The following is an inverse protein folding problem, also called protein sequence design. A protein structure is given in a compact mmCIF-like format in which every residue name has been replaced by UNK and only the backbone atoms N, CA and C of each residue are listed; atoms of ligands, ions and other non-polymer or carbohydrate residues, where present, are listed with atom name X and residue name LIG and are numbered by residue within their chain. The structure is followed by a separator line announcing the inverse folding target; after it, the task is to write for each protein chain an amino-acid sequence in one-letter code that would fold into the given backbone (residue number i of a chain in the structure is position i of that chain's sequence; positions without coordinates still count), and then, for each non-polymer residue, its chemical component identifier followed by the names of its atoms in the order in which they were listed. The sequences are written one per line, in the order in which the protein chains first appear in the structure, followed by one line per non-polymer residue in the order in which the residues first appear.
data_IF_563622339657
#
_entry.id   IF_563622339657
#
_cell.length_a   1.000
_cell.length_b   1.000
_cell.length_c   1.000
_cell.angle_alpha   90.00
_cell.angle_beta   90.00
_cell.angle_gamma   90.00
#
_symmetry.space_group_name_H-M   'P 1'
#
loop_
_entity.id
_entity.type
_entity.pdbx_description
1 polymer ?
#
# COMPACT_ATOMS: atom_id res chain seq x y z
N UNK A 1 -28.86 93.94 -10.26
CA UNK A 1 -28.92 92.35 -11.12
C UNK A 1 -28.11 91.70 -10.64
N UNK A 2 -27.66 91.51 -9.78
CA UNK A 2 -26.65 89.99 -10.17
C UNK A 2 -26.96 88.88 -9.08
N UNK A 3 -27.65 88.60 -8.42
CA UNK A 3 -28.31 88.18 -7.27
C UNK A 3 -28.96 86.35 -7.98
N UNK A 4 -29.90 86.66 -9.04
CA UNK A 4 -30.40 85.78 -9.49
C UNK A 4 -30.06 84.44 -10.69
N UNK A 5 -28.75 85.20 -10.83
CA UNK A 5 -27.65 84.00 -12.33
C UNK A 5 -27.11 83.16 -11.05
N UNK A 6 -26.45 83.32 -10.40
CA UNK A 6 -25.81 82.55 -9.29
C UNK A 6 -26.78 81.24 -8.38
N UNK A 7 -28.03 81.45 -8.00
CA UNK A 7 -28.98 80.18 -7.55
C UNK A 7 -29.21 79.48 -8.79
N UNK A 8 -29.56 79.80 -9.96
CA UNK A 8 -29.90 78.95 -11.16
C UNK A 8 -28.20 78.21 -11.46
N UNK A 9 -27.10 78.98 -11.43
CA UNK A 9 -25.74 77.99 -11.49
C UNK A 9 -25.57 77.41 -10.76
N UNK A 10 -26.09 77.41 -9.50
CA UNK A 10 -25.55 76.27 -8.09
C UNK A 10 -26.28 75.57 -8.64
N UNK A 11 -27.70 75.14 -8.87
CA UNK A 11 -28.66 74.57 -9.05
C UNK A 11 -28.60 73.86 -9.97
N UNK A 12 -28.04 73.75 -10.97
CA UNK A 12 -27.48 73.08 -12.51
C UNK A 12 -26.15 72.60 -12.32
N UNK A 13 -25.34 72.68 -11.48
CA UNK A 13 -23.91 71.67 -11.09
C UNK A 13 -23.96 71.27 -9.81
N UNK A 14 -25.49 71.30 -9.28
CA UNK A 14 -25.63 70.30 -8.08
C UNK A 14 -26.50 68.90 -8.47
N UNK A 15 -27.49 69.23 -9.93
CA UNK A 15 -27.79 68.05 -10.73
C UNK A 15 -26.62 67.60 -11.65
N UNK A 16 -25.77 68.16 -12.21
CA UNK A 16 -24.76 67.55 -12.90
C UNK A 16 -23.95 66.74 -12.10
N UNK A 17 -23.60 67.07 -10.75
CA UNK A 17 -23.04 66.41 -9.58
C UNK A 17 -23.87 64.72 -9.14
N UNK A 18 -25.66 65.14 -9.49
CA UNK A 18 -26.24 64.02 -8.88
C UNK A 18 -26.33 62.66 -10.18
N UNK A 19 -26.76 62.94 -11.55
CA UNK A 19 -25.72 62.29 -12.55
C UNK A 19 -24.86 61.78 -12.16
N UNK A 20 -24.22 62.53 -12.28
CA UNK A 20 -22.45 61.83 -12.41
C UNK A 20 -22.56 60.83 -11.57
N UNK A 21 -22.55 61.10 -10.12
CA UNK A 21 -22.83 60.10 -8.97
C UNK A 21 -23.36 58.96 -9.28
N UNK A 22 -24.73 59.31 -9.74
CA UNK A 22 -25.58 58.15 -10.00
C UNK A 22 -24.91 57.17 -11.13
N UNK A 23 -24.01 57.85 -12.32
CA UNK A 23 -23.84 57.16 -13.76
C UNK A 23 -22.99 56.12 -12.66
N UNK A 24 -21.92 56.76 -12.13
CA UNK A 24 -20.54 55.93 -11.91
C UNK A 24 -21.00 55.23 -10.57
N UNK A 25 -22.02 55.27 -9.73
CA UNK A 25 -22.66 54.41 -8.95
C UNK A 25 -23.19 53.39 -10.09
N UNK A 26 -24.08 53.17 -10.98
CA UNK A 26 -24.78 52.15 -11.64
C UNK A 26 -23.09 51.48 -12.62
N UNK A 27 -22.18 52.07 -13.08
CA UNK A 27 -21.18 51.32 -13.90
C UNK A 27 -19.64 50.38 -12.48
N UNK A 28 -20.24 50.69 -11.27
CA UNK A 28 -19.29 50.27 -10.48
C UNK A 28 -20.45 48.69 -9.84
N UNK A 29 -21.69 48.81 -10.15
CA UNK A 29 -21.94 47.23 -9.65
C UNK A 29 -22.17 46.14 -10.61
N UNK A 30 -21.69 46.75 -11.90
CA UNK A 30 -21.45 45.52 -12.62
C UNK A 30 -20.51 44.87 -13.16
N UNK A 31 -19.28 45.38 -12.68
CA UNK A 31 -17.83 44.78 -11.99
C UNK A 31 -18.04 43.62 -10.89
N UNK A 32 -18.91 43.16 -10.30
CA UNK A 32 -18.81 42.77 -9.03
C UNK A 32 -18.92 41.10 -9.47
N UNK A 33 -19.70 40.84 -10.22
CA UNK A 33 -20.36 39.71 -10.96
C UNK A 33 -19.39 38.71 -11.71
N UNK A 34 -18.49 39.55 -12.42
CA UNK A 34 -17.34 38.96 -13.12
C UNK A 34 -16.58 38.27 -12.15
N UNK A 35 -16.21 38.89 -11.43
CA UNK A 35 -15.42 38.63 -10.50
C UNK A 35 -15.64 37.18 -9.36
N UNK A 36 -16.77 37.55 -8.60
CA UNK A 36 -17.44 36.22 -8.25
C UNK A 36 -17.69 34.88 -8.87
N UNK A 37 -17.99 35.14 -10.44
CA UNK A 37 -18.19 33.80 -11.16
C UNK A 37 -16.44 33.11 -11.42
N UNK A 38 -15.88 34.01 -11.35
CA UNK A 38 -14.19 33.75 -11.76
C UNK A 38 -13.74 32.90 -10.20
N UNK A 39 -13.88 33.50 -9.15
CA UNK A 39 -13.53 33.09 -7.82
C UNK A 39 -14.07 31.18 -7.68
N UNK A 40 -15.36 31.64 -7.44
CA UNK A 40 -15.81 30.13 -7.66
C UNK A 40 -15.55 29.20 -9.00
N UNK A 41 -15.42 29.38 -10.58
CA UNK A 41 -15.10 28.60 -10.85
C UNK A 41 -13.27 28.34 -10.28
N UNK A 42 -12.46 28.91 -10.00
CA UNK A 42 -11.21 28.61 -9.22
C UNK A 42 -11.25 27.80 -8.52
N UNK A 43 -12.18 28.01 -7.06
CA UNK A 43 -12.71 27.25 -6.38
C UNK A 43 -13.26 25.50 -6.59
N UNK A 44 -13.70 25.83 -7.64
CA UNK A 44 -14.77 24.63 -8.11
C UNK A 44 -13.29 24.10 -9.42
N UNK A 45 -12.21 24.47 -10.03
CA UNK A 45 -11.14 23.65 -10.27
C UNK A 45 -10.50 23.59 -9.34
N UNK A 46 -10.43 24.06 -8.50
CA UNK A 46 -9.35 23.61 -7.13
C UNK A 46 -9.85 22.53 -6.28
N UNK A 47 -11.03 22.45 -5.93
CA UNK A 47 -11.91 21.10 -5.61
C UNK A 47 -11.43 19.75 -6.87
N UNK A 48 -11.93 20.19 -8.00
CA UNK A 48 -11.76 19.04 -8.62
C UNK A 48 -10.29 18.35 -8.87
N UNK A 49 -9.14 19.68 -8.72
CA UNK A 49 -7.78 18.85 -8.20
C UNK A 49 -7.54 18.07 -7.38
N UNK A 50 -8.33 18.44 -6.12
CA UNK A 50 -7.70 17.77 -5.12
C UNK A 50 -8.76 16.66 -5.29
N UNK A 51 -9.87 16.47 -5.51
CA UNK A 51 -10.70 15.09 -5.97
C UNK A 51 -9.61 13.91 -7.04
N UNK A 52 -9.44 14.50 -8.07
CA UNK A 52 -8.64 14.27 -8.49
C UNK A 52 -7.25 13.41 -7.99
N UNK A 53 -6.40 14.57 -7.10
CA UNK A 53 -5.04 14.19 -6.49
C UNK A 53 -5.15 12.78 -5.32
N UNK A 54 -6.77 13.27 -4.98
CA UNK A 54 -6.85 12.63 -3.68
C UNK A 54 -7.40 10.70 -4.31
N UNK A 55 -7.54 10.99 -5.35
CA UNK A 55 -8.09 9.61 -5.93
C UNK A 55 -7.17 8.90 -6.99
N UNK A 56 -6.15 9.47 -7.63
CA UNK A 56 -4.95 9.22 -7.99
C UNK A 56 -3.95 8.43 -6.92
N UNK A 57 -3.80 9.51 -5.81
CA UNK A 57 -3.10 8.84 -4.56
C UNK A 57 -3.62 7.83 -3.88
N UNK A 58 -4.91 7.52 -3.97
CA UNK A 58 -6.07 6.67 -3.25
C UNK A 58 -5.77 4.99 -4.11
N UNK A 59 -5.87 5.27 -5.40
CA UNK A 59 -5.47 4.43 -6.35
C UNK A 59 -4.23 4.05 -6.49
N UNK A 60 -3.14 4.64 -6.74
CA UNK A 60 -1.61 4.58 -6.18
C UNK A 60 -1.19 4.18 -4.88
N UNK A 61 -1.64 4.18 -3.97
CA UNK A 61 -1.51 3.70 -2.46
C UNK A 61 -2.33 2.08 -2.51
N UNK A 62 -3.13 1.56 -3.20
CA UNK A 62 -3.96 0.57 -3.59
C UNK A 62 -3.35 -0.44 -4.33
N UNK A 63 -2.63 0.45 -5.33
CA UNK A 63 -2.21 -0.43 -6.53
C UNK A 63 -0.81 -1.21 -6.22
N UNK A 64 -0.13 0.26 -5.23
CA UNK A 64 1.12 0.19 -4.40
C UNK A 64 1.26 -1.22 -3.18
N UNK A 65 0.12 -1.00 -2.63
CA UNK A 65 -0.66 -2.13 -1.23
C UNK A 65 -0.49 -3.36 -2.17
N UNK A 66 -1.39 -3.14 -3.03
CA UNK A 66 -1.83 -4.94 -3.56
C UNK A 66 -0.18 -5.31 -4.79
N UNK A 67 1.00 -4.44 -4.85
CA UNK A 67 1.87 -5.12 -5.47
C UNK A 67 3.02 -5.30 -4.43
N UNK A 68 2.98 -4.97 -3.22
CA UNK A 68 3.73 -4.97 -1.96
C UNK A 68 3.18 -6.49 -1.57
N UNK A 69 2.09 -6.67 -0.34
CA UNK A 69 1.20 -8.02 -0.60
C UNK A 69 1.80 -9.04 -1.76
N UNK A 70 1.50 -9.00 -2.93
CA UNK A 70 1.85 -10.10 -4.07
C UNK A 70 3.64 -9.83 -3.36
N UNK A 71 4.84 -9.12 -3.44
CA UNK A 71 5.94 -9.58 -2.76
C UNK A 71 6.30 -10.38 -1.79
N UNK A 72 4.96 -9.78 -0.29
CA UNK A 72 5.22 -10.30 0.78
C UNK A 72 4.61 -12.22 -0.11
N UNK A 73 3.64 -12.28 -0.53
CA UNK A 73 2.75 -13.58 -0.66
C UNK A 73 3.94 -14.42 -1.51
N UNK A 74 4.77 -13.88 -2.65
CA UNK A 74 5.93 -14.87 -2.80
C UNK A 74 6.97 -15.00 -2.15
N UNK A 75 7.59 -13.69 -1.19
CA UNK A 75 8.83 -14.52 0.11
C UNK A 75 7.87 -15.16 0.41
N UNK A 76 6.51 -14.85 1.21
CA UNK A 76 5.94 -16.46 1.72
C UNK A 76 6.22 -17.69 1.19
N UNK A 77 5.81 -17.66 0.23
CA UNK A 77 5.65 -19.13 -0.38
C UNK A 77 6.95 -19.29 -0.52
N UNK A 78 8.17 -19.00 -1.19
CA UNK A 78 9.02 -19.68 -1.17
C UNK A 78 9.88 -19.65 0.06
N UNK A 79 10.02 -19.05 1.52
CA UNK A 79 10.10 -19.37 2.55
C UNK A 79 9.52 -20.97 2.64
N UNK A 80 8.15 -20.87 2.88
CA UNK A 80 7.81 -22.04 3.05
C UNK A 80 8.22 -23.47 2.34
N UNK A 81 8.45 -23.40 0.84
CA UNK A 81 9.12 -24.90 0.23
C UNK A 81 10.41 -24.68 0.77
N UNK A 82 11.08 -23.27 1.31
CA UNK A 82 12.34 -23.54 1.54
C UNK A 82 12.46 -24.65 2.94
N UNK A 83 11.59 -23.87 3.93
CA UNK A 83 12.08 -24.53 5.28
C UNK A 83 11.20 -25.53 5.67
N UNK A 84 9.87 -25.97 4.92
CA UNK A 84 9.56 -27.13 5.16
C UNK A 84 9.25 -28.02 4.10
N UNK A 85 9.37 -28.17 2.61
CA UNK A 85 9.74 -28.85 1.47
C UNK A 85 11.14 -29.51 1.85
N UNK A 86 11.78 -30.69 2.20
CA UNK A 86 12.86 -31.41 2.55
C UNK A 86 12.72 -32.73 1.40
N UNK A 87 13.38 -32.75 0.22
CA UNK A 87 13.86 -33.47 -0.61
C UNK A 87 15.21 -33.81 -0.76
N UNK A 88 16.32 -35.26 -1.17
CA UNK A 88 17.19 -35.24 -1.12
C UNK A 88 18.10 -34.66 -2.28
N UNK A 89 17.58 -34.24 -2.97
CA UNK A 89 17.55 -33.52 -4.75
C UNK A 89 17.91 -32.11 -4.73
N UNK A 90 17.08 -31.81 -3.48
CA UNK A 90 16.95 -30.14 -3.31
C UNK A 90 17.45 -29.53 -2.23
N UNK A 91 18.29 -30.34 -1.67
CA UNK A 91 19.19 -29.86 0.17
C UNK A 91 20.10 -28.84 -0.38
N UNK A 92 21.03 -28.37 -1.29
CA UNK A 92 21.65 -27.58 -1.94
C UNK A 92 20.86 -26.45 -2.29
N UNK A 93 19.61 -26.61 -3.02
CA UNK A 93 18.57 -25.53 -3.55
C UNK A 93 18.17 -24.57 -2.35
N UNK A 94 17.76 -25.64 -1.13
CA UNK A 94 16.74 -24.87 -0.11
C UNK A 94 17.61 -23.63 0.57
N UNK A 95 18.87 -24.40 0.53
CA UNK A 95 19.83 -23.35 1.76
C UNK A 95 20.35 -21.74 0.58
N UNK A 96 20.38 -22.59 -0.67
CA UNK A 96 20.33 -20.86 -1.15
C UNK A 96 19.01 -20.21 -1.44
N UNK A 97 18.05 -20.74 -1.59
CA UNK A 97 16.77 -19.93 -1.40
C UNK A 97 16.80 -19.29 -0.10
N UNK A 98 16.70 -20.32 0.82
CA UNK A 98 16.78 -19.37 2.67
C UNK A 98 17.69 -18.22 2.66
N UNK A 99 18.76 -17.97 1.98
CA UNK A 99 18.92 -16.58 2.16
C UNK A 99 18.58 -15.35 1.54
N UNK A 100 17.69 -16.00 0.79
CA UNK A 100 16.87 -14.98 0.10
C UNK A 100 16.06 -14.13 0.61
N UNK A 101 14.85 -15.23 1.59
CA UNK A 101 13.81 -14.85 2.09
C UNK A 101 14.38 -15.07 3.82
N UNK A 102 15.04 -15.14 4.15
CA UNK A 102 14.90 -15.52 5.68
C UNK A 102 16.37 -14.35 6.09
N UNK A 103 15.84 -13.71 7.77
CA UNK A 103 17.24 -12.54 8.12
C UNK A 103 18.35 -13.68 8.12
N UNK A 104 19.43 -13.19 8.00
CA UNK A 104 20.88 -13.10 8.72
C UNK A 104 20.57 -14.55 9.69
N UNK A 105 20.01 -13.98 11.02
CA UNK A 105 19.58 -15.03 12.20
C UNK A 105 18.63 -15.76 11.95
N UNK A 106 17.72 -15.52 11.10
CA UNK A 106 16.93 -16.95 10.89
C UNK A 106 17.26 -18.22 9.88
N UNK A 107 18.54 -17.81 8.88
CA UNK A 107 19.55 -18.40 8.50
C UNK A 107 19.89 -19.01 8.82
N UNK A 108 21.04 -18.88 9.82
CA UNK A 108 21.79 -19.10 11.50
C UNK A 108 21.39 -20.33 12.00
N UNK A 109 19.92 -20.03 12.52
CA UNK A 109 19.27 -20.64 12.93
C UNK A 109 18.79 -21.90 12.71
N UNK A 110 17.89 -22.02 11.70
CA UNK A 110 17.65 -23.66 10.66
C UNK A 110 18.68 -23.90 9.80
N UNK A 111 19.74 -23.25 9.07
CA UNK A 111 20.82 -23.42 8.37
C UNK A 111 22.01 -23.82 8.25
N UNK A 112 22.31 -23.61 9.76
CA UNK A 112 23.64 -24.05 10.69
C UNK A 112 24.44 -25.19 9.35
N UNK A 113 25.48 -24.59 9.14
CA UNK A 113 26.69 -25.72 8.54
C UNK A 113 27.15 -27.08 9.18
N UNK A 114 25.87 -28.12 10.01
CA UNK A 114 26.03 -29.01 10.63
C UNK A 114 25.17 -29.72 9.96
N UNK A 115 24.45 -29.56 9.04
CA UNK A 115 23.59 -29.94 8.48
C UNK A 115 24.54 -31.31 7.94
N UNK A 116 25.48 -31.12 7.29
CA UNK A 116 26.17 -31.87 6.67
C UNK A 116 26.34 -33.64 7.12
N UNK A 117 25.80 -34.07 6.44
CA UNK A 117 25.82 -35.50 6.56
C UNK A 117 25.02 -36.45 6.98
N UNK A 118 23.75 -35.93 7.20
CA UNK A 118 22.92 -37.02 8.03
C UNK A 118 22.11 -38.12 6.25
N UNK A 119 21.89 -39.24 6.56
CA UNK A 119 20.94 -39.50 5.81
C UNK A 119 19.56 -38.91 5.87
N UNK A 120 18.78 -38.73 4.93
CA UNK A 120 17.47 -38.15 5.21
C UNK A 120 16.79 -39.71 5.70
N UNK A 121 15.75 -38.98 6.77
CA UNK A 121 14.85 -40.18 7.50
C UNK A 121 13.70 -40.22 6.66
N UNK A 122 13.25 -38.71 6.16
CA UNK A 122 12.19 -38.45 5.86
C UNK A 122 11.89 -37.61 4.50
N UNK A 123 10.99 -37.61 4.02
CA UNK A 123 11.09 -36.55 2.96
C UNK A 123 9.51 -35.76 3.37
N UNK A 124 9.30 -34.61 2.73
CA UNK A 124 8.25 -33.56 3.39
C UNK A 124 8.18 -32.80 1.99
N UNK A 125 7.03 -33.03 1.04
CA UNK A 125 5.62 -32.45 0.20
C UNK A 125 5.04 -31.38 0.46
N UNK A 126 5.33 -29.92 0.03
CA UNK A 126 4.02 -29.29 0.09
C UNK A 126 2.65 -29.52 -0.89
N UNK A 127 1.60 -29.03 -0.30
CA UNK A 127 0.85 -28.89 -1.68
C UNK A 127 -0.18 -27.52 -0.92
N UNK A 128 -0.88 -27.74 -2.16
CA UNK A 128 -2.17 -26.14 -2.11
C UNK A 128 -1.92 -24.89 -0.77
N UNK A 129 -0.76 -24.43 -1.12
CA UNK A 129 -0.85 -23.47 -0.06
C UNK A 129 -1.08 -22.25 -0.62
N UNK A 130 -2.10 -21.63 0.74
CA UNK A 130 -2.78 -20.08 0.32
C UNK A 130 -2.27 -19.33 1.55
N UNK A 131 -1.82 -17.76 1.35
CA UNK A 131 -1.28 -16.70 1.97
C UNK A 131 -2.27 -15.76 1.65
N UNK A 132 -2.43 -15.13 3.13
CA UNK A 132 -3.25 -14.37 3.75
C UNK A 132 -2.34 -12.65 4.18
N UNK A 133 -2.05 -11.93 3.26
CA UNK A 133 -0.93 -10.81 4.31
C UNK A 133 -1.57 -9.27 4.97
N UNK A 134 -1.22 -9.19 5.44
CA UNK A 134 -1.28 -7.98 5.87
C UNK A 134 -0.04 -7.21 6.40
N UNK A 135 -0.26 -5.73 5.81
CA UNK A 135 1.29 -5.07 5.52
C UNK A 135 1.06 -3.99 6.65
N UNK A 136 1.57 -3.59 7.39
CA UNK A 136 1.97 -2.37 8.01
C UNK A 136 3.22 -1.70 8.28
N UNK A 137 3.52 -1.15 6.22
CA UNK A 137 4.68 -0.10 6.27
C UNK A 137 5.87 -0.97 6.39
N UNK A 138 6.65 -0.84 7.36
CA UNK A 138 7.96 -1.54 7.59
C UNK A 138 7.98 -3.18 7.68
N UNK A 139 7.20 -2.90 8.30
CA UNK A 139 6.51 -4.75 9.13
C UNK A 139 5.06 -5.73 8.03
N UNK A 140 5.62 -6.54 7.96
CA UNK A 140 4.71 -7.18 7.16
C UNK A 140 4.27 -8.50 8.11
N UNK A 141 3.19 -9.14 8.05
CA UNK A 141 2.58 -10.08 8.55
C UNK A 141 2.11 -10.93 7.54
N UNK A 142 2.12 -12.08 7.56
CA UNK A 142 1.17 -12.87 6.97
C UNK A 142 0.83 -14.41 7.77
N UNK A 143 -0.35 -15.03 7.67
CA UNK A 143 -0.85 -16.20 7.88
C UNK A 143 -0.75 -17.27 6.55
N UNK A 144 0.26 -17.88 6.43
CA UNK A 144 -0.06 -19.17 5.45
C UNK A 144 -0.52 -20.25 5.85
N UNK A 145 -1.38 -20.84 5.09
CA UNK A 145 -1.68 -22.88 5.31
C UNK A 145 -1.43 -23.19 4.38
N UNK A 146 -0.74 -24.77 4.66
CA UNK A 146 -0.53 -25.71 3.31
C UNK A 146 -0.82 -26.77 4.05
N UNK A 147 -0.81 -27.95 3.23
CA UNK A 147 -0.73 -29.32 3.18
C UNK A 147 0.60 -29.77 2.87
N UNK A 148 0.90 -30.94 3.87
CA UNK A 148 2.22 -31.40 3.67
C UNK A 148 2.32 -33.01 3.91
N UNK A 149 2.61 -33.49 2.96
CA UNK A 149 2.77 -34.82 2.60
C UNK A 149 4.38 -35.32 3.54
N UNK A 150 4.58 -36.08 4.78
CA UNK A 150 5.45 -36.55 5.49
C UNK A 150 6.03 -37.78 4.23
N UNK A 151 6.68 -38.71 3.84
CA UNK A 151 7.08 -39.52 3.45
C UNK A 151 8.57 -40.58 3.88
N UNK A 152 7.98 -41.47 4.87
CA UNK A 152 9.12 -41.93 5.74
C UNK A 152 9.79 -43.12 4.97
N UNK A 153 11.35 -42.58 4.61
CA UNK A 153 12.38 -43.01 3.50
C UNK A 153 12.48 -44.77 4.15
N UNK A 154 12.21 -45.09 5.21
CA UNK A 154 12.24 -46.90 5.75
C UNK A 154 11.59 -47.21 4.82
N UNK A 155 9.82 -47.08 4.83
CA UNK A 155 9.33 -47.81 4.92
C UNK A 155 7.80 -47.36 4.04
N UNK A 156 8.26 -45.97 3.27
CA UNK A 156 7.19 -45.31 2.56
C UNK A 156 6.13 -45.08 3.07
N UNK A 157 6.01 -45.24 4.18
CA UNK A 157 4.54 -45.03 4.41
C UNK A 157 4.22 -43.28 4.33
N UNK A 158 3.33 -43.13 4.27
CA UNK A 158 3.04 -41.39 3.75
C UNK A 158 1.72 -40.71 4.76
N UNK A 159 2.07 -39.92 5.93
CA UNK A 159 1.28 -39.31 6.63
C UNK A 159 0.98 -37.73 5.55
N UNK A 160 -0.32 -36.68 5.88
CA UNK A 160 -0.37 -35.70 5.54
C UNK A 160 -0.93 -34.88 6.48
N UNK A 161 -0.66 -33.71 6.57
CA UNK A 161 -0.72 -33.16 7.44
C UNK A 161 -1.64 -31.59 6.89
N UNK A 162 -2.23 -30.87 7.52
CA UNK A 162 -2.50 -29.41 7.06
C UNK A 162 -2.02 -28.15 8.36
N UNK A 163 -1.11 -27.47 7.87
CA UNK A 163 0.07 -26.78 8.89
C UNK A 163 -0.75 -25.08 8.00
N UNK A 164 -0.75 -24.71 9.31
CA UNK A 164 -0.98 -23.36 9.83
C UNK A 164 -0.02 -22.26 10.50
N UNK A 165 0.71 -21.16 9.78
CA UNK A 165 1.75 -20.90 10.20
C UNK A 165 1.31 -18.90 10.26
N UNK A 166 1.90 -18.45 11.51
CA UNK A 166 1.82 -17.30 11.75
C UNK A 166 3.34 -16.14 11.27
N UNK A 167 3.72 -15.76 9.97
CA UNK A 167 4.53 -14.93 9.73
C UNK A 167 5.10 -13.52 9.79
N UNK A 168 5.94 -13.54 10.32
CA UNK A 168 6.71 -11.87 10.12
C UNK A 168 7.48 -11.28 9.50
N UNK A 169 7.75 -10.77 8.77
CA UNK A 169 8.50 -10.16 7.79
C UNK A 169 8.55 -8.80 8.25
N UNK A 170 10.41 -8.50 7.77
CA UNK A 170 10.69 -7.21 7.75
C UNK A 170 11.05 -6.80 6.54
N UNK A 171 11.59 -5.62 6.09
CA UNK A 171 11.44 -4.94 4.64
C UNK A 171 13.23 -4.59 4.66
N UNK A 172 13.83 -5.30 4.13
CA UNK A 172 15.54 -4.65 4.14
C UNK A 172 15.53 -4.38 2.61
N UNK A 173 15.94 -2.80 2.38
CA UNK A 173 15.80 -2.63 1.17
C UNK A 173 14.45 -2.59 -0.06
N UNK A 174 14.04 -3.33 -1.16
CA UNK A 174 13.01 -4.06 -1.73
C UNK A 174 12.51 -5.66 -1.59
N UNK A 175 13.37 -6.01 -0.14
CA UNK A 175 12.82 -7.34 -0.17
C UNK A 175 12.20 -7.54 1.08
N UNK A 176 11.39 -8.31 0.89
CA UNK A 176 10.71 -9.01 2.31
C UNK A 176 11.02 -10.53 2.85
N UNK A 177 11.83 -10.05 4.07
CA UNK A 177 12.60 -11.43 4.95
C UNK A 177 11.79 -11.67 6.01
N UNK A 178 11.49 -12.82 5.77
CA UNK A 178 11.02 -13.29 7.17
C UNK A 178 12.26 -13.52 8.39
N UNK A 179 12.05 -12.60 9.37
CA UNK A 179 12.85 -12.61 10.86
C UNK A 179 11.89 -13.26 11.71
N UNK A 180 10.31 -13.90 11.96
CA UNK A 180 10.31 -14.80 12.58
C UNK A 180 9.03 -15.52 12.23
N UNK A 181 8.79 -17.00 12.67
CA UNK A 181 7.40 -17.71 12.28
C UNK A 181 7.27 -18.44 13.66
N UNK A 182 5.60 -18.67 13.57
CA UNK A 182 5.01 -19.79 14.78
C UNK A 182 3.81 -20.02 13.36
N UNK A 183 4.12 -21.57 14.24
CA UNK A 183 2.85 -22.64 14.22
C UNK A 183 2.35 -22.68 14.74
N UNK A 184 0.99 -22.07 14.68
CA UNK A 184 0.07 -22.30 15.54
C UNK A 184 -1.14 -23.47 15.07
N UNK A 185 -1.39 -24.28 14.44
CA UNK A 185 -1.85 -25.24 13.83
C UNK A 185 -1.10 -26.43 13.27
N UNK A 186 -1.52 -27.66 13.70
CA UNK A 186 -0.75 -28.39 12.67
C UNK A 186 -2.08 -30.10 12.64
N UNK A 187 -2.61 -30.17 11.89
CA UNK A 187 -4.02 -31.63 11.64
C UNK A 187 -3.81 -32.37 10.71
N UNK A 188 -3.33 -33.28 10.79
CA UNK A 188 -3.66 -34.76 10.17
C UNK A 188 -4.78 -34.79 9.17
N UNK A 189 -4.65 -34.88 7.68
CA UNK A 189 -5.70 -34.94 6.88
C UNK A 189 -5.71 -36.31 6.77
#
# INVERSE_FOLDING_TARGET
MRSGFYIKTGMLLLAVVIVLAVWFGFQTIDNQEATIGSLTKKVERQKYQIQLLKSTSQQQTKKNSESENERIKESVNVFVQTVYQVQENHLEQRRDNARTVLTQEMFDKYFSNDEKGGKLLYEYVIEDSTVYTNNEGVNGKAIVTFEETMTSLANNQKESSRITLEVFLQKEGDKWLVNRFQQLIAEPL
#
